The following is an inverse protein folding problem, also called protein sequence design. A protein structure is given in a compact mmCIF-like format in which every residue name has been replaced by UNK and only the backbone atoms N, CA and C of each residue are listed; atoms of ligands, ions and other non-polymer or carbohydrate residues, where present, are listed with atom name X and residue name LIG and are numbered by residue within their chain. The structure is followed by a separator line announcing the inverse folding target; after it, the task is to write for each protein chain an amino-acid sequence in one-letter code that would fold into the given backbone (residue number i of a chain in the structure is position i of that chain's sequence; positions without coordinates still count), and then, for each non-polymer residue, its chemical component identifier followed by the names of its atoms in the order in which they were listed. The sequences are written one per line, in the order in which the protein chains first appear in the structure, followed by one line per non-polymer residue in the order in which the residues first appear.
data_IF_202530970560
#
_entry.id   IF_202530970560
#
_cell.length_a   1.000
_cell.length_b   1.000
_cell.length_c   1.000
_cell.angle_alpha   90.00
_cell.angle_beta   90.00
_cell.angle_gamma   90.00
#
_symmetry.space_group_name_H-M   'P 1'
#
loop_
_entity.id
_entity.type
_entity.pdbx_description
1 polymer ?
#
# COMPACT_ATOMS: atom_id res chain seq x y z
N UNK A 1 -15.53 63.38 13.54
CA UNK A 1 -14.44 62.48 14.01
C UNK A 1 -13.88 62.81 15.54
N UNK A 2 -14.67 61.51 16.38
CA UNK A 2 -14.83 61.36 18.04
C UNK A 2 -13.49 60.36 18.34
N UNK A 3 -12.45 61.25 18.56
CA UNK A 3 -11.46 60.38 19.36
C UNK A 3 -12.03 60.41 20.16
N UNK A 4 -11.63 58.56 20.13
CA UNK A 4 -12.13 57.51 20.66
C UNK A 4 -10.88 58.02 22.34
N UNK A 5 -11.35 58.87 23.38
CA UNK A 5 -10.26 58.30 24.79
C UNK A 5 -9.60 57.04 24.71
N UNK A 6 -8.86 56.44 24.86
CA UNK A 6 -8.07 55.37 24.95
C UNK A 6 -7.90 55.49 25.98
N UNK A 7 -8.26 54.06 27.01
CA UNK A 7 -8.04 54.55 28.42
C UNK A 7 -6.60 53.70 28.43
N UNK A 8 -5.74 55.09 29.03
CA UNK A 8 -4.20 54.63 29.74
C UNK A 8 -4.05 53.48 30.24
N UNK A 9 -4.68 52.74 30.79
CA UNK A 9 -4.50 51.15 31.17
C UNK A 9 -4.55 50.00 30.51
N UNK A 10 -5.54 50.50 29.59
CA UNK A 10 -5.82 49.57 28.85
C UNK A 10 -4.79 49.25 27.46
N UNK A 11 -4.01 50.66 27.28
CA UNK A 11 -2.81 51.29 26.35
C UNK A 11 -1.38 50.08 26.83
N UNK A 12 -1.27 50.71 27.92
CA UNK A 12 -0.21 50.34 29.05
C UNK A 12 -0.27 48.78 29.28
N UNK A 13 -1.23 48.07 29.08
CA UNK A 13 -1.43 47.00 29.38
C UNK A 13 -0.60 46.11 28.02
N UNK A 14 -2.05 46.46 27.15
CA UNK A 14 -1.44 46.05 25.80
C UNK A 14 -0.02 46.31 24.67
N UNK A 15 0.12 47.53 25.11
CA UNK A 15 1.58 47.51 23.96
C UNK A 15 2.85 46.80 24.36
N UNK A 16 3.28 47.09 25.48
CA UNK A 16 4.39 45.44 25.35
C UNK A 16 4.13 43.87 24.97
N UNK A 17 2.62 43.57 25.30
CA UNK A 17 2.52 42.12 24.15
C UNK A 17 2.15 42.84 23.11
N UNK A 18 1.75 43.58 21.92
CA UNK A 18 2.13 43.89 21.04
C UNK A 18 3.18 44.04 20.51
N UNK A 19 4.32 44.19 20.72
CA UNK A 19 5.57 44.52 20.50
C UNK A 19 6.65 43.16 21.05
N UNK A 20 5.87 42.36 21.64
CA UNK A 20 6.65 41.27 22.41
C UNK A 20 6.31 39.86 21.59
N UNK A 21 4.65 39.42 21.78
CA UNK A 21 4.42 38.16 21.18
C UNK A 21 4.61 38.47 19.54
N UNK A 22 4.10 39.10 18.68
CA UNK A 22 4.95 38.81 17.32
C UNK A 22 6.21 38.45 16.97
N UNK A 23 7.13 38.94 17.58
CA UNK A 23 8.63 38.83 17.51
C UNK A 23 8.78 36.94 18.26
N UNK A 24 8.35 36.52 19.33
CA UNK A 24 7.64 35.36 19.94
C UNK A 24 6.98 34.62 18.73
N UNK A 25 5.93 34.94 18.07
CA UNK A 25 5.56 33.90 17.56
C UNK A 25 6.19 33.94 16.34
N UNK A 26 7.21 34.74 15.29
CA UNK A 26 7.66 34.49 14.26
C UNK A 26 8.93 33.86 14.58
N UNK A 27 9.64 33.75 15.84
CA UNK A 27 10.59 32.96 15.99
C UNK A 27 10.05 31.58 16.05
N UNK A 28 9.08 31.05 16.99
CA UNK A 28 8.72 29.87 16.93
C UNK A 28 8.11 28.81 15.52
N UNK A 29 7.99 30.08 14.68
CA UNK A 29 7.43 29.50 13.50
C UNK A 29 8.52 29.41 12.91
N UNK A 30 9.66 30.07 12.35
CA UNK A 30 10.80 29.54 11.94
C UNK A 30 11.43 28.99 12.56
N UNK A 31 11.88 28.24 13.91
CA UNK A 31 12.13 27.40 14.88
C UNK A 31 10.82 26.17 14.63
N UNK A 32 9.72 25.72 14.50
CA UNK A 32 9.19 24.71 13.69
C UNK A 32 9.54 24.44 12.49
N UNK A 33 9.89 25.16 11.61
CA UNK A 33 10.34 24.64 10.40
C UNK A 33 11.77 24.26 10.33
N UNK A 34 12.40 24.71 11.22
CA UNK A 34 13.97 24.05 11.57
C UNK A 34 13.76 22.76 11.90
N UNK A 35 13.07 22.34 12.74
CA UNK A 35 12.83 21.51 13.72
C UNK A 35 12.10 20.28 12.35
N UNK A 36 11.33 20.84 11.66
CA UNK A 36 11.15 19.97 10.32
C UNK A 36 11.60 19.26 9.39
N UNK A 37 12.93 20.16 9.35
CA UNK A 37 14.10 20.12 8.33
C UNK A 37 14.89 19.03 8.62
N UNK A 38 15.55 20.15 9.67
CA UNK A 38 16.97 19.55 9.99
C UNK A 38 17.46 18.84 11.30
N UNK A 39 16.66 18.37 12.28
CA UNK A 39 17.05 17.96 13.49
C UNK A 39 17.47 16.58 13.60
N UNK A 40 18.71 16.22 13.49
CA UNK A 40 19.47 14.71 13.01
C UNK A 40 18.94 13.71 13.87
N UNK A 41 18.31 13.74 14.93
CA UNK A 41 18.28 12.86 16.44
C UNK A 41 17.20 12.58 16.85
N UNK A 42 15.87 13.04 16.18
CA UNK A 42 14.61 13.02 16.71
C UNK A 42 14.02 11.67 14.93
N UNK A 43 13.13 10.60 15.72
CA UNK A 43 12.37 10.25 14.69
C UNK A 43 11.15 11.32 14.07
N UNK A 44 11.28 11.13 12.65
CA UNK A 44 10.08 11.03 11.37
C UNK A 44 8.98 11.79 12.70
N UNK A 45 8.57 10.63 13.51
CA UNK A 45 7.04 11.35 14.07
C UNK A 45 7.27 12.40 15.33
N UNK A 46 8.31 11.82 15.98
CA UNK A 46 8.74 13.01 17.01
C UNK A 46 8.68 14.40 16.74
N UNK A 47 9.59 14.63 15.62
CA UNK A 47 9.99 15.80 14.60
C UNK A 47 8.33 16.51 14.33
N UNK A 48 7.55 15.43 13.97
CA UNK A 48 6.65 16.28 13.44
C UNK A 48 5.34 16.69 14.20
N UNK A 49 5.33 15.66 15.72
CA UNK A 49 4.73 16.40 16.54
C UNK A 49 5.30 17.96 17.28
N UNK A 50 6.73 17.89 17.68
CA UNK A 50 6.94 18.97 18.14
C UNK A 50 6.85 20.28 17.04
N UNK A 51 7.20 20.43 15.67
CA UNK A 51 6.37 20.92 14.85
C UNK A 51 5.17 21.91 15.21
N UNK A 52 4.14 21.02 15.37
CA UNK A 52 2.79 20.86 15.64
C UNK A 52 2.47 21.65 16.41
N UNK A 53 3.22 21.13 17.56
CA UNK A 53 3.11 21.91 18.86
C UNK A 53 3.91 23.37 18.90
N UNK A 54 4.76 23.98 18.22
CA UNK A 54 5.64 25.19 18.61
C UNK A 54 4.67 25.98 17.30
N UNK A 55 3.91 25.49 16.65
CA UNK A 55 2.88 26.25 15.64
C UNK A 55 1.74 26.09 16.42
N UNK A 56 1.54 25.61 17.23
CA UNK A 56 0.43 25.99 17.94
C UNK A 56 0.13 26.87 19.23
N UNK A 57 1.72 26.75 19.68
CA UNK A 57 1.74 28.24 20.80
C UNK A 57 2.47 29.03 19.61
N UNK A 58 2.66 28.73 18.64
CA UNK A 58 2.48 30.38 17.65
C UNK A 58 1.07 30.74 17.28
N UNK A 59 0.55 30.09 17.17
CA UNK A 59 -1.15 30.39 16.70
C UNK A 59 -1.83 31.30 17.96
N UNK A 60 -1.42 30.84 19.37
CA UNK A 60 -1.76 31.50 20.53
C UNK A 60 -1.56 32.67 20.63
N UNK A 61 0.15 32.89 20.00
CA UNK A 61 0.65 34.28 20.27
C UNK A 61 0.06 34.92 19.76
N UNK A 62 0.03 34.79 18.10
CA UNK A 62 -0.93 35.98 17.07
C UNK A 62 -2.36 36.06 17.54
N UNK A 63 -3.26 35.20 18.07
CA UNK A 63 -4.22 35.36 18.82
C UNK A 63 -4.34 36.16 19.82
N UNK A 64 -3.22 36.31 20.50
CA UNK A 64 -2.92 37.18 21.69
C UNK A 64 -3.77 38.85 21.04
N UNK A 65 -1.94 38.85 20.04
CA UNK A 65 -1.56 39.86 19.44
C UNK A 65 -3.03 40.42 18.22
N UNK A 66 -3.11 39.57 17.92
CA UNK A 66 -4.72 40.03 17.20
C UNK A 66 -5.55 40.93 17.94
N UNK A 67 -5.98 40.41 19.25
CA UNK A 67 -6.87 40.90 20.25
C UNK A 67 -6.21 42.21 21.15
N UNK A 68 -4.96 42.15 21.27
CA UNK A 68 -3.85 43.26 21.32
C UNK A 68 -4.43 44.65 20.80
N UNK A 69 -4.02 43.97 19.79
CA UNK A 69 -4.77 45.21 18.64
C UNK A 69 -5.81 45.71 18.38
N UNK A 70 -6.69 45.19 18.45
CA UNK A 70 -8.24 44.91 18.67
C UNK A 70 -8.52 46.16 19.46
N UNK A 71 -8.04 45.94 21.17
CA UNK A 71 -7.99 45.93 22.25
C UNK A 71 -7.78 48.07 22.09
N UNK A 72 -6.10 47.85 21.56
CA UNK A 72 -5.61 49.14 21.42
C UNK A 72 -6.41 50.60 20.34
N UNK A 73 -7.43 48.91 19.35
CA UNK A 73 -7.20 50.14 18.05
C UNK A 73 -9.42 51.15 18.86
N UNK A 74 -9.96 49.93 19.50
CA UNK A 74 -11.00 50.18 19.97
C UNK A 74 -11.25 51.21 21.17
N UNK A 75 -10.19 51.66 22.13
CA UNK A 75 -9.74 51.94 23.50
C UNK A 75 -10.80 50.86 24.40
N UNK A 76 -11.25 49.54 23.51
CA UNK A 76 -12.44 49.18 24.64
C UNK A 76 -11.98 47.82 25.04
N UNK A 77 -11.36 46.47 26.20
CA UNK A 77 -10.99 45.43 26.18
C UNK A 77 -12.11 45.03 26.92
N UNK A 78 -12.53 43.77 26.43
CA UNK A 78 -13.37 42.85 27.04
C UNK A 78 -12.87 42.19 28.46
N UNK A 79 -13.59 42.60 29.86
CA UNK A 79 -13.02 42.63 31.21
C UNK A 79 -12.21 40.71 31.53
N UNK A 80 -13.02 40.01 30.44
CA UNK A 80 -12.86 38.38 30.15
C UNK A 80 -11.31 38.66 29.63
N UNK A 81 -11.08 38.91 28.63
CA UNK A 81 -9.75 38.93 27.63
C UNK A 81 -8.90 39.31 28.33
N UNK A 82 -8.66 40.54 29.26
CA UNK A 82 -7.70 41.13 30.14
C UNK A 82 -7.32 39.98 31.40
N UNK A 83 -8.50 39.09 32.12
CA UNK A 83 -7.98 38.34 32.77
C UNK A 83 -7.93 37.13 32.58
N UNK A 84 -8.09 36.64 31.27
CA UNK A 84 -7.58 35.59 30.65
C UNK A 84 -6.26 35.32 30.06
N UNK A 85 -5.70 36.48 29.08
CA UNK A 85 -4.60 36.66 28.66
C UNK A 85 -3.01 36.22 29.43
N UNK A 86 -3.28 36.85 30.84
CA UNK A 86 -2.25 36.47 31.83
C UNK A 86 -1.80 34.98 31.70
N UNK A 87 -2.98 34.34 32.02
CA UNK A 87 -3.13 32.78 31.90
C UNK A 87 -2.61 32.18 30.59
N UNK A 88 -2.88 32.78 29.61
CA UNK A 88 -2.77 32.19 28.05
C UNK A 88 -1.79 32.25 27.85
N UNK A 89 -0.71 33.77 28.26
CA UNK A 89 0.91 33.62 28.39
C UNK A 89 1.62 32.80 28.92
N UNK A 90 1.30 32.60 30.56
CA UNK A 90 1.71 31.77 31.82
C UNK A 90 1.63 30.01 30.73
N UNK A 91 0.70 29.63 30.26
CA UNK A 91 0.29 28.41 29.36
C UNK A 91 1.38 28.63 28.73
N UNK A 92 1.42 29.10 27.55
CA UNK A 92 3.02 29.48 26.57
C UNK A 92 3.86 29.46 26.92
N UNK A 93 4.09 30.06 27.87
CA UNK A 93 5.57 30.21 28.42
C UNK A 93 6.03 28.71 28.84
N UNK A 94 5.09 28.28 30.26
CA UNK A 94 5.03 27.04 30.49
C UNK A 94 5.48 25.92 29.29
N UNK A 95 4.30 26.19 28.04
CA UNK A 95 4.23 24.84 27.37
C UNK A 95 5.79 24.93 26.83
N UNK A 96 6.40 26.15 26.56
CA UNK A 96 7.48 26.40 25.84
C UNK A 96 8.62 25.86 26.75
N UNK A 97 9.18 25.99 28.34
CA UNK A 97 9.43 25.70 29.16
C UNK A 97 9.77 24.09 29.27
N UNK A 98 8.83 23.51 28.77
CA UNK A 98 8.92 21.63 28.26
C UNK A 98 8.75 21.45 27.61
N UNK A 99 9.99 22.29 26.52
CA UNK A 99 10.27 22.09 25.42
C UNK A 99 11.61 21.50 25.61
N UNK A 100 12.31 21.80 26.49
CA UNK A 100 13.96 20.98 26.69
C UNK A 100 13.83 19.99 27.72
N UNK A 101 12.35 19.76 28.37
CA UNK A 101 12.26 18.59 29.35
C UNK A 101 11.71 17.47 28.29
N UNK A 102 10.80 17.94 27.15
CA UNK A 102 10.20 17.02 26.28
C UNK A 102 11.53 16.29 25.00
N UNK A 103 12.89 17.24 24.87
CA UNK A 103 13.41 17.06 24.19
C UNK A 103 14.20 15.18 24.92
N UNK A 104 14.55 15.86 26.36
CA UNK A 104 14.92 14.63 27.38
C UNK A 104 14.55 13.30 27.39
N UNK A 105 12.60 14.00 27.97
CA UNK A 105 11.92 12.80 28.18
C UNK A 105 11.61 12.04 26.65
N UNK A 106 11.94 12.77 25.53
CA UNK A 106 12.31 11.80 24.32
C UNK A 106 13.52 11.08 24.12
N UNK A 107 14.66 11.48 24.75
CA UNK A 107 15.62 10.58 24.93
C UNK A 107 15.56 8.41 26.18
N UNK A 108 15.26 9.95 26.96
CA UNK A 108 14.32 8.85 27.68
C UNK A 108 12.98 7.46 27.43
N UNK A 109 12.76 8.44 26.60
CA UNK A 109 11.35 7.43 25.91
C UNK A 109 11.78 6.97 24.68
N UNK A 110 12.86 7.20 24.28
CA UNK A 110 13.83 6.27 23.07
C UNK A 110 14.24 5.28 23.83
N UNK A 111 14.89 5.29 25.27
CA UNK A 111 15.58 4.27 26.27
C UNK A 111 14.60 3.35 26.94
N UNK A 112 13.69 4.36 27.03
CA UNK A 112 12.45 2.98 28.24
C UNK A 112 11.42 2.12 26.90
N UNK A 113 11.56 3.11 25.63
CA UNK A 113 10.97 2.51 24.20
C UNK A 113 11.79 1.28 23.77
N UNK A 114 13.83 1.08 23.95
CA UNK A 114 14.26 -0.12 24.08
C UNK A 114 14.33 -0.61 24.94
N UNK A 115 14.14 -0.26 26.28
CA UNK A 115 14.02 -0.62 27.93
C UNK A 115 12.62 -1.94 27.24
N UNK A 116 11.29 -0.89 27.04
CA UNK A 116 10.55 -1.74 26.98
C UNK A 116 10.65 -2.88 25.58
N UNK A 117 11.43 -2.71 25.13
CA UNK A 117 11.51 -3.51 23.80
C UNK A 117 12.08 -4.68 24.22
N UNK A 118 13.46 -4.89 24.96
CA UNK A 118 14.08 -5.56 26.24
C UNK A 118 13.13 -5.73 27.01
N UNK A 119 12.75 -5.28 27.71
CA UNK A 119 11.69 -6.31 28.80
C UNK A 119 10.41 -6.73 28.42
N UNK A 120 9.58 -6.45 27.04
CA UNK A 120 8.53 -6.96 26.54
C UNK A 120 9.08 -7.41 25.61
N UNK A 121 9.79 -8.71 25.39
CA UNK A 121 9.64 -9.82 23.98
C UNK A 121 8.75 -9.54 23.01
N UNK A 122 7.45 -9.46 23.92
CA UNK A 122 6.24 -9.45 23.01
C UNK A 122 5.67 -8.99 22.29
N UNK A 123 6.15 -7.45 22.32
CA UNK A 123 5.78 -6.48 21.04
C UNK A 123 6.36 -6.63 19.93
N UNK A 124 7.44 -7.53 20.17
CA UNK A 124 8.47 -7.31 18.74
C UNK A 124 7.85 -9.01 17.78
N UNK A 125 7.65 -9.86 19.27
CA UNK A 125 6.85 -10.94 18.46
C UNK A 125 4.97 -10.89 17.76
N UNK A 126 4.46 -10.13 18.73
CA UNK A 126 3.12 -9.96 18.22
C UNK A 126 3.02 -8.81 16.64
N UNK A 127 3.97 -8.04 16.73
CA UNK A 127 4.61 -7.24 15.28
C UNK A 127 4.81 -8.24 14.21
N UNK A 128 5.70 -9.28 14.17
CA UNK A 128 6.36 -10.06 13.98
C UNK A 128 5.20 -11.05 13.27
N UNK A 129 4.24 -11.99 13.89
CA UNK A 129 3.07 -12.01 13.74
C UNK A 129 2.18 -11.73 13.17
N UNK A 130 1.56 -10.26 13.65
CA UNK A 130 0.63 -9.69 12.21
C UNK A 130 1.34 -9.47 11.21
N UNK A 131 2.68 -9.85 11.03
CA UNK A 131 3.25 -9.07 9.61
C UNK A 131 2.89 -10.48 8.66
N UNK A 132 2.92 -11.63 9.30
CA UNK A 132 3.32 -12.49 9.22
C UNK A 132 1.57 -13.20 8.65
N UNK A 133 0.88 -13.10 9.54
CA UNK A 133 -0.71 -13.12 9.58
C UNK A 133 -1.36 -12.49 8.24
N UNK A 134 -0.54 -11.08 7.96
CA UNK A 134 -1.33 -10.07 6.48
C UNK A 134 -1.00 -11.13 5.27
N UNK A 135 0.72 -11.59 5.63
CA UNK A 135 1.29 -12.64 4.23
C UNK A 135 0.21 -13.64 3.74
N UNK A 136 -0.13 -14.12 5.09
CA UNK A 136 -0.71 -15.63 5.21
C UNK A 136 -2.31 -15.57 4.15
N UNK A 137 -2.76 -14.17 4.71
CA UNK A 137 -3.90 -13.83 4.52
C UNK A 137 -4.34 -12.99 2.87
N UNK A 138 -3.24 -12.79 2.52
CA UNK A 138 -3.05 -12.19 0.71
C UNK A 138 -3.02 -13.60 -0.04
N UNK A 139 -1.88 -14.72 0.60
CA UNK A 139 -1.61 -15.76 -0.04
C UNK A 139 -3.24 -16.64 -0.22
N UNK A 140 -3.55 -16.38 0.53
CA UNK A 140 -5.07 -17.18 0.99
C UNK A 140 -5.75 -16.52 0.06
N UNK A 141 -6.15 -15.30 -0.31
CA UNK A 141 -6.75 -14.34 -0.97
C UNK A 141 -6.37 -14.47 -2.56
N UNK A 142 -5.32 -14.64 -2.95
CA UNK A 142 -4.86 -14.78 -4.15
C UNK A 142 -4.82 -15.94 -4.81
N UNK A 143 -4.82 -16.91 -3.92
CA UNK A 143 -5.48 -18.61 -4.37
C UNK A 143 -6.66 -18.65 -4.14
N UNK A 144 -7.57 -18.20 -3.78
CA UNK A 144 -9.21 -18.41 -3.81
C UNK A 144 -9.47 -17.46 -5.13
N UNK A 145 -8.60 -16.19 -5.62
CA UNK A 145 -8.77 -15.49 -6.75
C UNK A 145 -8.17 -16.39 -8.11
N UNK A 146 -7.05 -16.87 -8.19
CA UNK A 146 -6.16 -17.90 -9.12
C UNK A 146 -7.60 -18.87 -8.72
N UNK A 147 -8.03 -19.51 -8.04
CA UNK A 147 -8.67 -20.83 -8.28
C UNK A 147 -9.90 -20.50 -9.22
N UNK A 148 -10.55 -18.99 -8.80
CA UNK A 148 -11.47 -18.74 -9.44
C UNK A 148 -11.12 -18.19 -10.76
N UNK A 149 -10.37 -17.88 -11.10
CA UNK A 149 -9.69 -16.99 -12.73
C UNK A 149 -9.07 -17.95 -13.63
N UNK A 150 -8.77 -19.40 -12.81
CA UNK A 150 -8.45 -21.01 -13.79
C UNK A 150 -9.75 -21.29 -14.34
N UNK A 151 -10.84 -21.38 -13.73
CA UNK A 151 -11.55 -21.88 -14.24
C UNK A 151 -12.37 -21.44 -15.35
N UNK A 152 -12.12 -19.53 -15.69
CA UNK A 152 -12.49 -19.09 -16.74
C UNK A 152 -11.55 -19.07 -17.91
N UNK A 153 -9.96 -19.20 -17.28
CA UNK A 153 -8.92 -19.01 -18.42
C UNK A 153 -9.11 -20.85 -19.09
N UNK A 154 -9.53 -21.55 -18.27
CA UNK A 154 -9.84 -23.02 -19.18
C UNK A 154 -11.48 -23.16 -19.84
N UNK A 155 -12.27 -22.45 -19.72
CA UNK A 155 -13.19 -22.52 -20.46
C UNK A 155 -12.88 -21.61 -22.03
N UNK A 156 -11.85 -20.52 -21.28
CA UNK A 156 -11.80 -19.72 -22.86
C UNK A 156 -11.10 -20.67 -23.63
N UNK A 157 -9.50 -20.90 -22.88
CA UNK A 157 -8.68 -21.46 -23.87
C UNK A 157 -9.40 -22.96 -24.46
N UNK A 158 -10.50 -23.54 -23.87
CA UNK A 158 -11.47 -24.86 -24.65
C UNK A 158 -11.47 -23.81 -25.74
N UNK A 159 -12.27 -22.79 -25.36
CA UNK A 159 -13.11 -22.06 -26.78
C UNK A 159 -12.42 -21.83 -27.78
N UNK A 160 -10.84 -21.13 -27.08
CA UNK A 160 -10.52 -20.99 -28.78
C UNK A 160 -9.96 -21.76 -29.21
N UNK A 161 -9.35 -23.30 -28.02
CA UNK A 161 -9.08 -24.70 -29.30
C UNK A 161 -10.62 -24.88 -30.48
N UNK A 162 -11.48 -24.46 -30.03
CA UNK A 162 -12.75 -25.53 -30.88
C UNK A 162 -12.73 -24.43 -32.13
N UNK A 163 -12.72 -23.18 -31.78
CA UNK A 163 -12.64 -21.91 -33.06
C UNK A 163 -11.30 -22.68 -33.88
N UNK A 164 -9.88 -22.68 -33.36
CA UNK A 164 -8.88 -23.00 -34.34
C UNK A 164 -9.17 -24.49 -34.93
N UNK A 165 -9.61 -25.61 -34.25
CA UNK A 165 -10.33 -26.87 -34.60
C UNK A 165 -10.95 -26.96 -35.64
N UNK A 166 -12.24 -26.32 -35.75
CA UNK A 166 -12.93 -25.41 -36.68
C UNK A 166 -12.26 -24.68 -38.06
N UNK A 167 -11.97 -24.35 -37.89
CA UNK A 167 -11.11 -23.25 -39.48
C UNK A 167 -10.15 -24.13 -39.85
N UNK A 168 -9.44 -25.14 -39.12
CA UNK A 168 -8.72 -26.06 -39.57
C UNK A 168 -9.24 -26.89 -40.34
N UNK A 169 -10.53 -27.51 -39.88
CA UNK A 169 -11.34 -28.54 -40.43
C UNK A 169 -11.84 -28.20 -41.84
N UNK A 170 -12.61 -26.60 -41.83
CA UNK A 170 -12.99 -25.90 -42.82
C UNK A 170 -11.83 -25.43 -44.24
N UNK A 171 -10.48 -25.77 -43.54
CA UNK A 171 -9.34 -25.45 -44.51
C UNK A 171 -9.16 -26.66 -45.16
N UNK A 172 -9.31 -28.14 -44.56
CA UNK A 172 -8.69 -29.25 -45.01
C UNK A 172 -10.08 -29.07 -45.93
N UNK A 173 -11.43 -29.19 -45.46
CA UNK A 173 -12.98 -29.27 -46.71
C UNK A 173 -12.41 -28.39 -47.83
N UNK A 174 -11.92 -27.34 -47.43
CA UNK A 174 -11.47 -26.63 -48.57
C UNK A 174 -10.64 -26.89 -50.14
N UNK A 175 -9.83 -27.76 -49.40
CA UNK A 175 -8.28 -28.25 -49.68
C UNK A 175 -8.72 -29.59 -50.71
N UNK A 176 -9.81 -30.25 -49.74
CA UNK A 176 -10.18 -31.39 -50.56
C UNK A 176 -10.97 -31.20 -51.64
N UNK A 177 -12.21 -29.69 -51.45
CA UNK A 177 -12.77 -29.48 -52.63
C UNK A 177 -12.29 -28.98 -54.09
N UNK A 178 -11.40 -28.66 -53.64
CA UNK A 178 -9.93 -28.08 -54.56
C UNK A 178 -9.52 -28.84 -55.67
N UNK A 179 -8.81 -29.88 -54.57
CA UNK A 179 -8.57 -31.25 -55.00
C UNK A 179 -9.17 -32.04 -56.59
N UNK A 180 -10.50 -32.07 -56.05
CA UNK A 180 -11.44 -32.59 -56.97
C UNK A 180 -12.01 -32.08 -57.84
N UNK A 181 -11.84 -30.73 -57.81
CA UNK A 181 -12.34 -29.80 -58.70
C UNK A 181 -11.27 -29.95 -59.67
N UNK A 182 -9.69 -29.98 -59.39
CA UNK A 182 -8.51 -29.61 -60.11
C UNK A 182 -8.39 -31.25 -61.14
N UNK A 183 -9.43 -32.57 -60.53
CA UNK A 183 -9.21 -33.35 -60.85
C UNK A 183 -9.87 -33.91 -62.64
N UNK A 184 -10.90 -32.94 -62.96
CA UNK A 184 -11.63 -32.83 -63.85
C UNK A 184 -11.68 -31.78 -64.62
N UNK A 185 -10.91 -31.29 -65.61
CA UNK A 185 -10.65 -30.05 -66.67
C UNK A 185 -11.42 -29.93 -67.90
N UNK A 186 -12.19 -29.79 -67.20
CA UNK A 186 -13.44 -29.72 -68.49
C UNK A 186 -12.87 -28.07 -69.42
N UNK A 187 -12.59 -28.74 -70.36
CA UNK A 187 -11.81 -27.21 -71.37
C UNK A 187 -12.15 -26.22 -71.55
N UNK A 188 -13.31 -25.22 -70.61
CA UNK A 188 -13.90 -23.95 -70.86
C UNK A 188 -13.83 -23.28 -69.70
N UNK A 189 -12.56 -23.55 -68.47
CA UNK A 189 -12.37 -22.56 -67.40
C UNK A 189 -11.56 -22.73 -66.28
N UNK A 190 -10.43 -22.96 -67.15
CA UNK A 190 -8.74 -22.76 -66.29
C UNK A 190 -8.31 -21.50 -65.63
N UNK A 191 -8.46 -21.54 -64.49
CA UNK A 191 -8.03 -20.78 -63.58
C UNK A 191 -6.98 -20.65 -63.86
N UNK A 192 -5.66 -19.43 -63.74
CA UNK A 192 -4.20 -19.37 -64.28
C UNK A 192 -3.70 -20.71 -63.02
N UNK A 193 -2.96 -20.83 -63.50
CA UNK A 193 -2.33 -22.25 -62.61
C UNK A 193 -1.62 -21.32 -61.30
N UNK A 194 -0.50 -20.04 -61.53
CA UNK A 194 0.34 -19.43 -60.27
C UNK A 194 -1.24 -19.57 -59.39
N UNK A 195 -2.36 -19.04 -59.82
CA UNK A 195 -3.54 -18.35 -58.64
C UNK A 195 -3.53 -19.49 -58.13
N UNK A 196 -3.79 -20.70 -58.38
CA UNK A 196 -4.77 -22.07 -57.71
C UNK A 196 -3.27 -22.41 -56.72
N UNK A 197 -2.43 -22.99 -57.29
CA UNK A 197 -0.85 -22.92 -56.06
C UNK A 197 -0.92 -22.17 -55.44
N UNK A 198 -0.90 -20.74 -55.56
CA UNK A 198 -0.81 -19.44 -54.55
C UNK A 198 -2.07 -19.78 -53.43
N UNK A 199 -3.40 -20.05 -53.91
CA UNK A 199 -4.36 -20.53 -53.20
C UNK A 199 -3.87 -21.48 -52.13
N UNK A 200 -3.95 -22.87 -52.59
CA UNK A 200 -3.35 -24.00 -52.08
C UNK A 200 -2.41 -23.25 -51.07
N UNK A 201 -1.24 -22.80 -51.50
CA UNK A 201 -0.35 -23.04 -50.31
C UNK A 201 -0.89 -21.97 -49.31
N UNK A 202 -1.58 -21.05 -49.49
CA UNK A 202 -1.85 -20.15 -48.16
C UNK A 202 -2.52 -20.81 -47.71
N UNK A 203 -3.96 -21.45 -48.15
CA UNK A 203 -4.74 -22.66 -47.29
C UNK A 203 -3.33 -23.48 -46.06
N UNK A 204 -2.71 -24.15 -47.17
CA UNK A 204 -1.89 -25.41 -46.12
C UNK A 204 -1.26 -24.46 -44.71
N UNK A 205 -0.51 -22.89 -45.38
CA UNK A 205 -0.09 -22.21 -44.16
C UNK A 205 -1.26 -21.66 -43.59
N UNK A 206 -2.06 -21.77 -43.61
CA UNK A 206 -3.09 -21.05 -42.71
C UNK A 206 -3.59 -22.19 -41.50
N UNK A 207 -3.62 -23.23 -42.15
CA UNK A 207 -3.80 -24.33 -41.73
C UNK A 207 -2.96 -25.07 -40.24
N UNK A 208 -1.65 -25.18 -41.25
CA UNK A 208 -0.14 -25.14 -40.58
C UNK A 208 -0.62 -24.38 -38.96
N UNK A 209 -0.99 -23.07 -39.33
CA UNK A 209 -0.83 -21.89 -38.12
C UNK A 209 -1.83 -22.12 -36.86
N UNK A 210 -2.66 -22.87 -37.49
CA UNK A 210 -4.03 -22.95 -36.59
C UNK A 210 -3.71 -24.23 -35.66
N UNK A 211 -3.06 -24.89 -36.47
CA UNK A 211 -3.15 -26.47 -35.91
C UNK A 211 -1.82 -26.07 -34.78
N UNK A 212 -0.36 -25.31 -35.12
CA UNK A 212 0.14 -24.56 -34.26
C UNK A 212 -0.28 -24.17 -32.71
N UNK A 213 -1.47 -23.06 -33.47
CA UNK A 213 -1.80 -22.97 -32.09
C UNK A 213 -3.11 -23.63 -31.39
N UNK A 214 -3.48 -24.44 -31.43
CA UNK A 214 -4.44 -25.72 -30.91
C UNK A 214 -3.17 -26.22 -29.87
N UNK A 215 -2.23 -26.34 -30.42
CA UNK A 215 -1.33 -27.24 -29.87
C UNK A 215 -0.68 -26.56 -28.61
N UNK A 216 -0.19 -25.42 -29.03
CA UNK A 216 0.28 -24.46 -27.85
C UNK A 216 -1.01 -24.03 -26.61
N UNK A 217 -2.45 -24.16 -26.86
CA UNK A 217 -3.06 -23.85 -26.61
C UNK A 217 -3.72 -25.19 -25.20
N UNK A 218 -3.21 -26.33 -26.18
CA UNK A 218 -3.63 -27.57 -25.14
C UNK A 218 -2.48 -27.46 -24.15
N UNK A 219 -1.06 -27.52 -24.53
CA UNK A 219 -0.24 -27.47 -23.50
C UNK A 219 -0.46 -26.86 -22.32
N UNK A 220 -0.71 -25.37 -22.87
CA UNK A 220 -1.47 -24.17 -21.35
C UNK A 220 -2.39 -24.96 -20.07
N UNK A 221 -3.48 -25.43 -21.21
CA UNK A 221 -4.49 -26.06 -20.05
C UNK A 221 -3.99 -27.25 -19.67
N UNK A 222 -2.84 -28.38 -20.38
CA UNK A 222 -2.30 -28.80 -19.11
C UNK A 222 -2.16 -28.27 -18.05
N UNK A 223 -1.48 -27.24 -18.07
CA UNK A 223 -0.82 -26.72 -17.22
C UNK A 223 -1.84 -25.54 -16.19
N UNK A 224 -2.56 -25.33 -16.72
CA UNK A 224 -4.11 -24.51 -15.89
C UNK A 224 -4.83 -26.29 -14.95
N UNK A 225 -4.85 -26.92 -15.64
CA UNK A 225 -5.71 -28.52 -14.90
C UNK A 225 -4.57 -28.91 -13.67
N UNK A 226 -3.07 -28.71 -13.75
CA UNK A 226 -2.64 -29.28 -12.36
C UNK A 226 -3.00 -28.26 -12.02
N UNK A 227 -2.65 -26.82 -12.05
CA UNK A 227 -2.80 -26.04 -10.89
C UNK A 227 -4.00 -25.72 -10.59
N UNK A 228 -5.52 -26.41 -11.28
CA UNK A 228 -6.60 -26.52 -11.02
C UNK A 228 -6.80 -27.28 -9.86
N UNK A 229 -6.03 -28.57 -10.05
CA UNK A 229 -6.24 -29.82 -9.31
C UNK A 229 -5.19 -29.87 -7.91
N UNK A 230 -4.80 -28.69 -7.92
CA UNK A 230 -3.60 -28.95 -6.70
C UNK A 230 -3.48 -27.50 -5.66
N UNK A 231 -4.89 -26.54 -6.37
CA UNK A 231 -4.99 -25.51 -5.58
C UNK A 231 -5.62 -25.45 -4.26
N UNK A 232 -7.25 -26.65 -4.50
CA UNK A 232 -7.72 -27.27 -3.17
C UNK A 232 -6.58 -27.47 -2.30
N UNK A 233 -5.32 -28.19 -2.40
CA UNK A 233 -4.77 -28.49 -1.35
C UNK A 233 -3.70 -27.55 -0.78
N UNK A 234 -3.30 -26.78 -1.54
CA UNK A 234 -2.76 -25.54 -1.12
C UNK A 234 -3.35 -24.63 -0.23
N UNK A 235 -4.63 -24.09 -0.66
CA UNK A 235 -5.48 -23.34 -0.13
C UNK A 235 -5.63 -24.62 1.24
N UNK A 236 -5.79 -25.29 1.43
CA UNK A 236 -5.87 -26.52 2.74
C UNK A 236 -5.31 -26.06 3.62
N UNK A 237 -3.17 -25.95 2.57
CA UNK A 237 -2.33 -25.57 3.43
C UNK A 237 -2.24 -24.81 4.23
N UNK A 238 -2.51 -23.34 3.39
CA UNK A 238 -2.66 -22.27 3.64
C UNK A 238 -3.46 -21.67 4.89
N UNK A 239 -4.43 -22.34 4.76
CA UNK A 239 -5.62 -22.63 6.03
C UNK A 239 -5.26 -23.42 7.58
N UNK A 240 -4.30 -24.01 7.11
CA UNK A 240 -3.17 -24.73 8.43
C UNK A 240 -2.71 -23.55 9.31
N UNK A 241 -1.57 -23.03 8.05
CA UNK A 241 -0.65 -22.21 8.72
C UNK A 241 -1.55 -20.91 9.32
N UNK A 242 -2.72 -20.39 8.66
CA UNK A 242 -3.34 -19.47 9.54
C UNK A 242 -4.19 -19.57 10.75
N UNK A 243 -4.68 -20.93 10.97
CA UNK A 243 -5.01 -21.24 11.91
C UNK A 243 -3.80 -21.38 13.26
N UNK A 244 -2.89 -22.19 12.78
CA UNK A 244 -1.18 -22.10 13.52
C UNK A 244 -0.94 -20.97 14.12
N UNK A 245 -0.68 -19.43 13.05
CA UNK A 245 -0.92 -18.53 13.50
C UNK A 245 -2.07 -17.99 14.86
N UNK A 246 -3.66 -18.33 14.26
CA UNK A 246 -3.89 -17.78 15.50
C UNK A 246 -4.19 -18.17 16.72
N UNK A 247 -3.79 -19.64 16.66
CA UNK A 247 -3.25 -19.97 17.69
C UNK A 247 -2.40 -19.09 18.91
N UNK A 248 -1.36 -19.45 17.78
CA UNK A 248 0.01 -18.78 18.87
C UNK A 248 -0.56 -17.11 19.17
N UNK A 249 -0.89 -16.40 18.63
CA UNK A 249 -1.77 -15.34 18.69
C UNK A 249 -2.19 -15.08 20.22
N UNK A 250 -3.37 -16.35 20.31
CA UNK A 250 -4.21 -16.43 21.39
C UNK A 250 -3.46 -16.52 22.98
N UNK A 251 -2.18 -16.90 22.88
CA UNK A 251 -1.50 -17.39 24.39
C UNK A 251 -0.53 -16.77 24.67
N UNK A 252 -0.07 -16.49 25.51
CA UNK A 252 1.15 -16.02 25.70
C UNK A 252 2.73 -16.66 25.09
N UNK A 253 3.58 -16.27 24.93
CA UNK A 253 4.60 -16.75 23.99
C UNK A 253 5.46 -17.94 24.91
N UNK A 254 5.60 -18.64 24.28
CA UNK A 254 6.97 -19.69 25.46
C UNK A 254 7.94 -20.04 24.30
N UNK A 255 9.14 -20.34 24.58
CA UNK A 255 10.52 -20.10 23.66
C UNK A 255 10.21 -21.31 22.45
N UNK A 256 9.41 -22.79 22.76
CA UNK A 256 8.87 -23.29 21.86
C UNK A 256 8.14 -22.79 20.98
N UNK A 257 7.73 -21.18 21.44
CA UNK A 257 6.47 -20.72 20.39
C UNK A 257 7.52 -19.99 18.85
N UNK A 258 9.02 -19.65 19.28
CA UNK A 258 9.37 -19.06 18.60
C UNK A 258 10.05 -19.84 18.04
N UNK A 259 10.42 -21.57 17.61
CA UNK A 259 11.31 -22.64 17.00
C UNK A 259 9.80 -22.71 15.94
N UNK A 260 8.50 -23.10 16.93
CA UNK A 260 7.38 -22.83 16.10
C UNK A 260 6.91 -22.22 14.96
N UNK A 261 7.44 -20.32 15.07
CA UNK A 261 7.31 -19.97 14.17
C UNK A 261 8.16 -19.61 13.28
N UNK A 262 8.99 -19.88 13.79
CA UNK A 262 10.56 -20.49 12.48
C UNK A 262 10.06 -21.29 11.46
N UNK A 263 9.39 -22.34 11.89
CA UNK A 263 9.21 -23.46 11.32
C UNK A 263 7.77 -23.37 9.92
N UNK A 264 7.12 -22.42 10.92
CA UNK A 264 6.02 -21.79 9.98
C UNK A 264 6.54 -20.82 9.52
N UNK A 265 7.42 -20.38 9.43
CA UNK A 265 7.92 -19.41 8.56
C UNK A 265 8.96 -19.94 7.23
N UNK A 266 9.42 -20.73 7.68
CA UNK A 266 10.15 -21.48 6.53
C UNK A 266 9.05 -22.43 5.83
N UNK A 267 8.16 -23.12 6.37
CA UNK A 267 6.96 -23.85 5.65
C UNK A 267 6.59 -23.04 4.97
N UNK A 268 6.25 -21.43 5.08
CA UNK A 268 5.72 -20.39 4.63
C UNK A 268 5.91 -20.27 2.85
N UNK A 269 7.63 -20.16 3.24
CA UNK A 269 8.41 -19.58 2.61
C UNK A 269 8.72 -20.93 1.13
N UNK A 270 8.60 -21.86 1.79
CA UNK A 270 8.44 -23.18 1.31
C UNK A 270 7.27 -23.58 -0.27
N UNK A 271 6.50 -23.10 0.70
CA UNK A 271 4.68 -23.11 -0.15
C UNK A 271 5.28 -22.07 -1.26
N UNK A 272 5.31 -20.78 -0.95
CA UNK A 272 5.49 -19.90 -2.07
C UNK A 272 6.58 -20.29 -2.84
N UNK A 273 7.69 -21.10 -3.06
CA UNK A 273 8.55 -21.36 -3.59
C UNK A 273 7.83 -22.41 -4.47
N UNK A 274 6.84 -23.33 -4.60
CA UNK A 274 6.56 -24.29 -5.17
C UNK A 274 5.71 -24.30 -6.83
N UNK A 275 6.14 -24.55 -7.59
CA UNK A 275 5.82 -24.25 -9.30
C UNK A 275 3.96 -24.00 -9.31
N UNK A 276 3.14 -24.84 -8.38
CA UNK A 276 2.22 -23.99 -8.31
C UNK A 276 1.78 -22.71 -8.18
N UNK A 277 2.51 -22.11 -7.72
CA UNK A 277 2.57 -20.60 -7.08
C UNK A 277 3.15 -19.60 -8.33
N UNK A 278 2.10 -18.85 -9.17
CA UNK A 278 2.82 -17.95 -10.01
C UNK A 278 4.02 -17.18 -9.18
N UNK A 279 4.83 -16.79 -10.23
CA UNK A 279 6.29 -16.39 -10.09
C UNK A 279 6.04 -14.57 -9.22
N UNK A 280 4.66 -14.49 -9.65
CA UNK A 280 4.12 -13.13 -9.14
C UNK A 280 4.27 -12.89 -7.52
N UNK A 281 3.75 -14.24 -7.09
CA UNK A 281 3.37 -14.04 -5.72
C UNK A 281 4.93 -14.45 -4.98
N UNK A 282 5.75 -15.30 -5.69
CA UNK A 282 7.21 -15.29 -5.30
C UNK A 282 7.71 -14.39 -4.78
N UNK A 283 7.59 -12.93 -5.17
CA UNK A 283 8.86 -11.57 -4.99
C UNK A 283 7.65 -10.71 -3.81
N UNK A 284 6.44 -11.55 -3.60
CA UNK A 284 5.54 -11.26 -2.10
C UNK A 284 5.98 -11.92 -0.85
N UNK A 285 6.68 -13.08 -1.17
CA UNK A 285 6.72 -13.82 0.07
C UNK A 285 8.42 -14.03 1.22
N UNK A 286 9.38 -13.44 0.29
CA UNK A 286 10.50 -13.63 0.17
C UNK A 286 10.80 -12.28 1.66
N UNK A 287 11.33 -13.26 2.41
CA UNK A 287 11.66 -11.72 3.92
C UNK A 287 12.80 -11.31 3.05
N UNK A 288 12.70 -9.92 3.47
CA UNK A 288 14.14 -8.92 2.98
C UNK A 288 15.08 -8.67 4.48
#
# INVERSE_FOLDING_TARGET
MIMASTDPAVTNFWAPVAQIVPVLALALVIEARRYAVHWPEATLRTRRWQSVYLLLVAFIFLSIETWALIAMQTGNSYPVLLSVTPYLLILAFGALSYLPIASFTGLVNADVGDFLEKAAPWSKWRRALRRFDKKVSLLEKDMNELAGDLDLDIERDLSTIQEHEQFALQAEALLQQVSMLGSDPGEGNRLPEGALDAGISSLHASRGKSWAAVEKTRERLTVSYRLRDAAPEHVAQVRVLRRDVEEMKSRKPTPADHERYERLVRRLAFLASEPAFPESMVDRGAPK
#
